data_IF_016559396810
#
_entry.id   IF_016559396810
#
_cell.length_a   1.000
_cell.length_b   1.000
_cell.length_c   1.000
_cell.angle_alpha   90.00
_cell.angle_beta   90.00
_cell.angle_gamma   90.00
#
_symmetry.space_group_name_H-M   'P 1'
#
loop_
_entity.id
_entity.type
_entity.pdbx_description
1 polymer ?
#
# COMPACT_ATOMS: atom_id res chain seq x y z
N UNK A 1 -45.86 -13.49 -3.71
CA UNK A 1 -45.86 -13.11 -2.58
C UNK A 1 -46.60 -12.46 -1.76
N UNK A 2 -47.53 -12.40 -0.68
CA UNK A 2 -48.36 -11.32 0.04
C UNK A 2 -47.26 -10.29 0.62
N UNK A 3 -47.38 -8.98 0.66
CA UNK A 3 -46.28 -8.11 1.16
C UNK A 3 -46.69 -7.96 2.39
N UNK A 4 -47.65 -8.38 3.16
CA UNK A 4 -47.77 -8.26 4.76
C UNK A 4 -47.51 -9.46 5.02
N UNK A 5 -47.18 -10.51 4.81
CA UNK A 5 -46.26 -11.66 5.42
C UNK A 5 -45.08 -11.91 4.61
N UNK A 6 -44.87 -10.88 3.94
CA UNK A 6 -43.18 -10.89 3.81
C UNK A 6 -42.79 -10.02 5.13
N UNK A 7 -43.25 -8.80 5.31
CA UNK A 7 -43.04 -7.79 6.04
C UNK A 7 -43.57 -8.64 7.78
N UNK A 8 -44.41 -9.57 7.59
CA UNK A 8 -44.23 -10.15 9.57
C UNK A 8 -43.25 -10.96 9.64
N UNK A 9 -43.14 -11.95 8.20
CA UNK A 9 -41.78 -12.63 9.14
C UNK A 9 -40.61 -12.20 8.98
N UNK A 10 -40.25 -10.83 8.20
CA UNK A 10 -38.72 -10.54 7.96
C UNK A 10 -38.74 -8.80 8.99
N UNK A 11 -39.80 -8.64 9.39
CA UNK A 11 -39.31 -7.44 10.12
C UNK A 11 -38.03 -7.51 11.35
N UNK A 12 -38.62 -8.52 12.16
CA UNK A 12 -37.86 -8.86 13.65
C UNK A 12 -36.38 -8.49 12.79
N UNK A 13 -35.79 -9.19 11.96
CA UNK A 13 -34.15 -9.28 11.58
C UNK A 13 -33.54 -7.89 10.97
N UNK A 14 -34.75 -7.34 10.02
CA UNK A 14 -34.57 -5.57 9.87
C UNK A 14 -34.28 -5.00 11.26
N UNK A 15 -35.26 -5.21 12.17
CA UNK A 15 -35.56 -4.27 13.33
C UNK A 15 -33.63 -4.61 14.02
N UNK A 16 -33.61 -5.92 14.19
CA UNK A 16 -32.04 -5.82 14.88
C UNK A 16 -30.98 -5.90 13.95
N UNK A 17 -31.05 -5.83 12.88
CA UNK A 17 -30.22 -5.24 12.26
C UNK A 17 -29.52 -3.60 12.60
N UNK A 18 -30.77 -2.71 12.41
CA UNK A 18 -31.32 -1.59 12.61
C UNK A 18 -30.69 -1.14 14.03
N UNK A 19 -30.97 -1.77 14.98
CA UNK A 19 -30.36 -1.42 16.13
C UNK A 19 -28.92 -1.82 16.11
N UNK A 20 -27.89 -2.87 15.75
CA UNK A 20 -26.65 -3.02 15.63
C UNK A 20 -26.04 -1.91 14.87
N UNK A 21 -26.73 -1.69 14.12
CA UNK A 21 -26.25 -0.34 12.75
C UNK A 21 -26.21 0.82 13.75
N UNK A 22 -26.92 0.71 14.34
CA UNK A 22 -27.10 2.62 15.43
C UNK A 22 -26.22 2.31 16.54
N UNK A 23 -26.05 1.23 17.28
CA UNK A 23 -24.93 1.30 18.15
C UNK A 23 -23.41 1.04 17.50
N UNK A 24 -23.09 0.63 16.39
CA UNK A 24 -22.05 1.45 15.83
C UNK A 24 -21.86 2.24 15.36
N UNK A 25 -22.57 2.79 14.88
CA UNK A 25 -23.13 4.46 14.36
C UNK A 25 -22.58 5.22 15.65
N UNK A 26 -23.00 5.13 16.55
CA UNK A 26 -22.94 5.87 18.16
C UNK A 26 -21.77 5.84 18.63
N UNK A 27 -21.04 4.43 18.35
CA UNK A 27 -19.51 3.75 19.11
C UNK A 27 -19.15 2.73 17.93
N UNK A 28 -18.11 2.82 17.25
CA UNK A 28 -17.70 1.70 16.25
C UNK A 28 -17.11 0.96 16.98
N UNK A 29 -16.90 0.27 18.76
CA UNK A 29 -15.77 -0.23 19.40
C UNK A 29 -17.05 -0.70 20.34
N UNK A 30 -18.33 -0.42 20.49
CA UNK A 30 -19.50 -0.92 21.12
C UNK A 30 -19.95 -2.13 20.93
N UNK A 31 -19.85 -2.87 19.89
CA UNK A 31 -19.76 -3.85 19.26
C UNK A 31 -19.25 -4.89 19.49
N UNK A 32 -19.37 -6.13 20.77
CA UNK A 32 -18.71 -7.39 20.96
C UNK A 32 -18.36 -8.20 19.82
N UNK A 33 -17.59 -8.73 19.50
CA UNK A 33 -17.50 -10.26 18.92
C UNK A 33 -18.66 -10.99 18.10
N UNK A 34 -19.64 -11.06 18.71
CA UNK A 34 -20.52 -11.73 18.89
C UNK A 34 -21.61 -10.94 17.85
N UNK A 35 -21.36 -10.08 18.30
CA UNK A 35 -22.62 -8.83 17.84
C UNK A 35 -22.22 -8.23 16.45
N UNK A 36 -20.66 -8.61 15.87
CA UNK A 36 -20.13 -8.03 14.65
C UNK A 36 -20.81 -9.41 13.61
N UNK A 37 -20.25 -10.30 14.06
CA UNK A 37 -21.00 -11.72 13.27
C UNK A 37 -22.42 -11.65 13.15
N UNK A 38 -23.09 -11.21 14.20
CA UNK A 38 -24.56 -11.07 14.47
C UNK A 38 -25.09 -10.27 12.75
N UNK A 39 -24.29 -8.95 13.14
CA UNK A 39 -24.59 -7.98 12.05
C UNK A 39 -23.81 -8.63 11.01
N UNK A 40 -22.86 -9.22 10.39
CA UNK A 40 -22.55 -9.88 9.22
C UNK A 40 -23.50 -10.43 8.64
N UNK A 41 -24.53 -12.10 9.33
CA UNK A 41 -25.29 -12.70 8.97
C UNK A 41 -26.51 -11.84 8.86
N UNK A 42 -27.04 -11.06 9.48
CA UNK A 42 -28.32 -10.21 9.37
C UNK A 42 -28.06 -9.55 7.86
N UNK A 43 -26.92 -8.71 7.30
CA UNK A 43 -26.60 -8.15 6.37
C UNK A 43 -26.54 -9.01 5.29
N UNK A 44 -25.98 -10.16 4.96
CA UNK A 44 -26.52 -11.01 4.25
C UNK A 44 -27.87 -11.36 3.82
N UNK A 45 -28.72 -11.86 4.94
CA UNK A 45 -30.15 -11.87 4.82
C UNK A 45 -31.02 -10.79 4.78
N UNK A 46 -30.49 -9.79 5.04
CA UNK A 46 -31.36 -8.29 4.58
C UNK A 46 -30.97 -8.16 3.71
N UNK A 47 -30.03 -8.36 2.72
CA UNK A 47 -29.54 -7.85 1.52
C UNK A 47 -30.38 -9.23 0.14
N UNK A 48 -30.48 -10.17 0.67
CA UNK A 48 -31.17 -10.87 0.38
C UNK A 48 -32.96 -10.96 0.09
N UNK A 49 -33.69 -10.08 1.13
CA UNK A 49 -34.80 -9.55 1.13
C UNK A 49 -34.72 -8.24 0.47
N UNK A 50 -33.76 -7.33 0.38
CA UNK A 50 -34.08 -6.46 -0.98
C UNK A 50 -33.77 -6.92 -1.86
N UNK A 51 -33.07 -7.66 -2.66
CA UNK A 51 -33.21 -8.51 -3.94
C UNK A 51 -34.79 -8.90 -4.04
N UNK A 52 -35.11 -9.64 -3.40
CA UNK A 52 -36.66 -10.12 -3.06
C UNK A 52 -37.85 -8.80 -3.40
N UNK A 53 -37.65 -7.98 -2.67
CA UNK A 53 -38.40 -6.70 -2.60
C UNK A 53 -37.95 -5.96 -3.88
N UNK A 54 -36.95 -6.10 -4.45
CA UNK A 54 -36.85 -5.00 -5.39
C UNK A 54 -37.50 -5.79 -6.85
N UNK A 55 -37.52 -7.50 -6.92
CA UNK A 55 -38.08 -8.11 -7.85
C UNK A 55 -39.79 -8.03 -7.47
N UNK A 56 -40.12 -8.19 -6.56
CA UNK A 56 -41.80 -8.71 -6.12
C UNK A 56 -42.44 -6.77 -5.75
N UNK A 57 -41.71 -6.04 -5.23
CA UNK A 57 -42.10 -5.13 -4.99
C UNK A 57 -41.76 -3.84 -5.14
N UNK A 58 -40.97 -3.60 -6.44
CA UNK A 58 -40.08 -2.52 -6.54
C UNK A 58 -40.74 -0.77 -6.00
N UNK A 59 -41.96 -0.85 -5.77
CA UNK A 59 -42.55 0.51 -5.84
C UNK A 59 -43.36 0.47 -4.55
N UNK A 60 -42.94 -0.39 -3.50
CA UNK A 60 -43.22 -0.02 -1.64
C UNK A 60 -42.45 0.50 -1.45
N UNK A 61 -42.25 1.28 0.00
CA UNK A 61 -41.83 2.12 0.54
C UNK A 61 -40.79 0.75 1.53
N UNK A 62 -41.35 -0.21 1.36
CA UNK A 62 -39.78 -1.48 2.42
C UNK A 62 -39.13 -1.53 1.52
N UNK A 63 -39.05 -1.42 0.29
CA UNK A 63 -37.92 -1.68 -0.82
C UNK A 63 -37.21 -0.49 -0.60
N UNK A 64 -37.38 0.54 -0.03
CA UNK A 64 -36.77 2.04 0.00
C UNK A 64 -35.99 2.30 1.58
N UNK A 65 -36.91 1.24 2.25
CA UNK A 65 -36.11 1.07 3.94
C UNK A 65 -35.02 -0.12 3.69
N UNK A 66 -35.08 -1.19 3.39
CA UNK A 66 -34.24 -1.96 2.69
C UNK A 66 -33.08 -1.64 2.10
N UNK A 67 -32.83 -0.90 1.81
CA UNK A 67 -31.68 -0.22 0.64
C UNK A 67 -31.48 0.58 1.49
N UNK A 68 -31.93 1.59 2.41
CA UNK A 68 -31.56 2.53 2.77
C UNK A 68 -30.68 1.85 4.19
N UNK A 69 -30.94 0.82 4.79
CA UNK A 69 -30.59 -0.48 5.75
C UNK A 69 -29.21 -0.97 5.63
N UNK A 70 -29.32 -1.18 4.09
CA UNK A 70 -27.89 -2.07 3.75
C UNK A 70 -26.98 -1.40 3.51
N UNK A 71 -27.35 -0.49 2.58
CA UNK A 71 -25.93 0.90 2.63
C UNK A 71 -25.72 1.73 3.81
N UNK A 72 -26.30 1.59 4.76
CA UNK A 72 -26.01 1.92 6.33
C UNK A 72 -25.07 1.17 6.60
N UNK A 73 -25.41 -0.33 6.42
CA UNK A 73 -24.59 -1.45 7.47
C UNK A 73 -23.45 -1.57 6.46
N UNK A 74 -23.39 -1.52 5.07
CA UNK A 74 -21.96 -1.92 4.07
C UNK A 74 -21.08 -0.54 4.66
N UNK A 75 -21.49 0.51 4.80
CA UNK A 75 -20.58 1.66 5.29
C UNK A 75 -19.85 1.25 6.73
N UNK A 76 -20.49 -0.10 7.23
CA UNK A 76 -19.95 -0.13 9.41
C UNK A 76 -18.97 -1.12 8.41
N UNK A 77 -19.42 -2.42 7.39
CA UNK A 77 -18.77 -3.54 7.24
C UNK A 77 -17.48 -3.19 6.53
N UNK A 78 -17.45 -2.72 5.76
CA UNK A 78 -16.43 -2.20 4.58
C UNK A 78 -15.87 -0.97 4.81
N UNK A 79 -16.25 0.03 5.45
CA UNK A 79 -15.26 0.81 6.02
C UNK A 79 -14.58 0.65 6.53
N UNK A 80 -12.83 0.59 5.73
CA UNK A 80 -11.91 0.24 7.03
C UNK A 80 -11.61 1.29 7.95
N UNK A 81 -10.70 0.34 8.83
CA UNK A 81 -10.60 1.45 10.26
C UNK A 81 -10.03 2.79 10.07
N UNK A 82 -10.05 3.88 10.20
CA UNK A 82 -9.56 4.97 10.35
C UNK A 82 -8.54 4.89 10.98
N UNK A 83 -7.22 5.12 10.18
CA UNK A 83 -5.89 5.08 10.39
C UNK A 83 -5.84 5.52 11.75
N UNK A 84 -5.76 4.79 12.97
CA UNK A 84 -5.50 4.92 13.97
C UNK A 84 -3.85 5.46 14.21
N UNK A 85 -3.95 6.82 14.39
CA UNK A 85 -2.85 7.46 14.62
C UNK A 85 -1.82 7.18 15.55
N UNK A 86 -2.17 6.42 16.96
CA UNK A 86 -1.96 5.23 18.02
C UNK A 86 -0.94 4.28 17.09
N UNK A 87 -1.61 3.26 16.02
CA UNK A 87 -0.99 2.66 15.54
C UNK A 87 0.45 2.54 14.60
N UNK A 88 -0.06 4.30 14.11
CA UNK A 88 0.86 4.43 13.23
C UNK A 88 2.37 4.98 14.31
N UNK A 89 1.70 5.41 15.19
CA UNK A 89 3.12 5.85 16.53
C UNK A 89 3.82 4.84 17.22
N UNK A 90 2.91 3.77 17.06
CA UNK A 90 3.60 2.38 17.58
C UNK A 90 4.03 1.73 16.30
N UNK A 91 3.96 1.63 15.01
CA UNK A 91 4.25 1.50 13.96
C UNK A 91 5.80 1.91 14.15
N UNK A 92 6.09 3.20 14.30
CA UNK A 92 7.45 4.33 13.86
C UNK A 92 8.28 3.72 15.16
N UNK A 93 7.97 3.43 16.26
CA UNK A 93 8.67 3.95 17.45
C UNK A 93 9.14 2.08 17.65
N UNK A 94 8.69 1.54 17.13
CA UNK A 94 8.52 0.03 17.45
C UNK A 94 8.87 -0.73 16.36
N UNK A 95 7.71 -1.15 15.47
CA UNK A 95 8.20 -2.21 14.30
C UNK A 95 9.09 -1.63 13.63
N UNK A 96 9.60 -0.06 12.77
CA UNK A 96 10.01 0.57 12.24
C UNK A 96 11.84 -0.02 12.82
N UNK A 97 11.87 0.66 13.57
CA UNK A 97 13.60 -0.05 14.29
C UNK A 97 13.91 -1.14 14.47
N UNK A 98 13.14 -2.59 14.97
CA UNK A 98 13.38 -2.88 14.98
C UNK A 98 13.67 -4.04 13.85
N UNK A 99 12.84 -3.92 12.84
CA UNK A 99 12.36 -3.93 11.21
C UNK A 99 13.73 -3.80 10.72
N UNK A 100 14.60 -2.43 10.98
CA UNK A 100 15.65 -2.21 10.59
C UNK A 100 17.12 -2.82 11.25
N UNK A 101 16.85 -3.19 12.76
CA UNK A 101 17.68 -4.33 13.22
C UNK A 101 18.05 -5.24 12.76
N UNK A 102 16.54 -5.88 12.31
CA UNK A 102 16.99 -7.39 12.18
C UNK A 102 17.07 -7.29 10.71
N UNK A 103 17.37 -6.57 9.56
CA UNK A 103 17.52 -6.42 8.42
C UNK A 103 19.30 -5.94 7.95
N UNK A 104 19.91 -5.21 9.86
CA UNK A 104 21.34 -4.51 9.51
C UNK A 104 21.95 -5.97 9.37
N UNK A 105 22.08 -7.00 9.61
CA UNK A 105 23.27 -7.90 9.18
C UNK A 105 23.05 -8.21 7.32
N UNK A 106 22.50 -8.40 6.87
CA UNK A 106 21.93 -8.37 5.84
C UNK A 106 22.52 -6.68 4.68
N UNK A 107 21.91 -5.56 5.48
CA UNK A 107 22.71 -4.24 5.04
C UNK A 107 23.83 -4.28 5.36
N UNK A 108 24.49 -4.80 6.43
CA UNK A 108 26.08 -4.46 6.36
C UNK A 108 26.28 -5.37 5.64
N UNK A 109 26.32 -7.07 5.33
CA UNK A 109 27.13 -7.82 4.69
C UNK A 109 26.80 -6.95 3.09
N UNK A 110 26.14 -6.58 2.30
CA UNK A 110 25.86 -5.95 1.05
C UNK A 110 27.06 -4.29 1.22
N UNK A 111 26.65 -3.47 2.39
CA UNK A 111 27.54 -2.73 2.16
C UNK A 111 28.94 -3.11 2.42
N UNK A 112 29.29 -4.20 3.15
CA UNK A 112 31.50 -4.64 3.28
C UNK A 112 31.50 -5.02 1.70
N UNK A 113 30.55 -6.07 1.00
CA UNK A 113 30.75 -6.66 0.11
C UNK A 113 30.65 -5.70 -1.13
N UNK A 114 30.42 -4.44 -1.29
CA UNK A 114 30.87 -3.27 -2.01
C UNK A 114 31.68 -2.60 -1.94
N UNK A 115 31.97 -1.89 -0.47
CA UNK A 115 33.18 -1.29 0.24
C UNK A 115 34.52 -1.42 0.10
N UNK A 116 34.66 -3.54 0.78
CA UNK A 116 36.10 -3.96 0.79
C UNK A 116 36.56 -3.69 -0.58
N UNK A 117 35.98 -4.26 -1.86
CA UNK A 117 36.35 -4.04 -3.10
C UNK A 117 36.88 -2.70 -3.48
N UNK A 118 35.71 -2.00 -3.26
CA UNK A 118 36.05 -0.63 -4.28
C UNK A 118 37.11 0.04 -3.40
N UNK A 119 37.62 -0.07 -1.92
CA UNK A 119 38.59 0.46 -1.30
C UNK A 119 40.03 0.06 -1.70
N UNK A 120 39.97 -1.60 -2.01
CA UNK A 120 41.03 -2.30 -2.70
C UNK A 120 41.39 -1.60 -3.78
N UNK A 121 40.39 -2.02 -4.78
CA UNK A 121 40.83 -1.23 -6.38
C UNK A 121 41.38 0.22 -5.87
N UNK A 122 40.71 0.82 -5.49
CA UNK A 122 41.07 2.08 -4.87
C UNK A 122 42.36 2.23 -4.47
N UNK A 123 42.80 1.84 -3.20
CA UNK A 123 44.05 1.75 -2.89
C UNK A 123 44.85 1.26 -4.11
N UNK A 124 44.53 0.15 -4.27
CA UNK A 124 45.92 -0.35 -5.80
C UNK A 124 45.69 0.71 -7.11
N UNK A 125 44.86 1.21 -7.22
CA UNK A 125 45.16 2.59 -8.09
C UNK A 125 45.86 3.80 -8.09
N UNK A 126 45.65 4.15 -6.04
CA UNK A 126 46.63 4.92 -5.41
C UNK A 126 48.02 4.68 -5.96
N UNK A 127 48.29 3.68 -5.65
CA UNK A 127 49.42 2.98 -5.27
C UNK A 127 50.30 3.07 -6.90
N UNK A 128 49.37 2.24 -7.90
CA UNK A 128 49.72 2.34 -9.59
C UNK A 128 49.02 2.68 -10.31
N UNK A 129 48.44 3.90 -10.84
CA UNK A 129 47.58 4.05 -11.99
C UNK A 129 47.20 3.19 -12.68
N UNK A 130 48.29 2.60 -13.53
CA UNK A 130 48.41 1.78 -14.42
C UNK A 130 46.99 -0.04 -14.07
N UNK A 131 46.92 0.09 -12.98
CA UNK A 131 45.97 -1.00 -12.31
C UNK A 131 44.95 -0.84 -12.62
N UNK A 132 44.33 0.60 -13.53
CA UNK A 132 42.78 0.39 -13.39
C UNK A 132 42.62 -0.10 -14.76
N UNK A 133 43.52 -0.41 -15.67
CA UNK A 133 43.24 -0.94 -16.85
C UNK A 133 43.04 -2.48 -17.09
N UNK A 134 43.72 -2.92 -15.63
CA UNK A 134 43.75 -3.66 -15.55
C UNK A 134 42.13 -5.00 -15.00
N UNK A 135 41.74 -3.94 -13.84
CA UNK A 135 40.53 -3.97 -13.56
C UNK A 135 39.46 -3.62 -14.36
N UNK A 136 39.42 -2.58 -15.62
CA UNK A 136 38.24 -2.16 -16.10
C UNK A 136 38.64 -2.42 -17.61
N UNK A 137 39.73 -2.77 -18.32
CA UNK A 137 40.05 -2.90 -19.28
C UNK A 137 40.99 -1.92 -19.96
N UNK A 138 41.28 -1.35 -21.07
CA UNK A 138 41.64 -0.31 -22.07
C UNK A 138 41.13 0.35 -22.14
N UNK A 139 39.53 -0.04 -22.63
CA UNK A 139 38.09 0.51 -23.49
C UNK A 139 38.36 1.78 -21.95
N UNK A 140 38.69 2.08 -21.30
CA UNK A 140 38.38 3.10 -20.50
C UNK A 140 38.95 3.98 -20.35
N UNK A 141 40.53 3.84 -21.47
CA UNK A 141 41.45 5.08 -21.26
C UNK A 141 40.83 6.80 -21.56
N UNK A 142 39.75 6.62 -22.61
CA UNK A 142 39.24 8.14 -22.73
C UNK A 142 38.68 8.59 -21.78
N UNK A 143 38.04 7.72 -20.57
CA UNK A 143 37.24 8.05 -19.18
C UNK A 143 38.72 8.74 -18.31
N UNK A 144 39.68 7.84 -18.37
CA UNK A 144 40.38 8.13 -17.95
C UNK A 144 40.99 9.80 -17.98
N UNK A 145 41.50 9.88 -19.22
CA UNK A 145 42.15 10.88 -19.74
C UNK A 145 41.62 12.39 -19.31
N UNK A 146 39.63 12.40 -19.39
CA UNK A 146 38.62 13.40 -19.44
C UNK A 146 39.09 13.40 -17.92
N UNK A 147 38.86 12.63 -16.78
CA UNK A 147 39.09 12.54 -15.26
C UNK A 147 40.30 13.66 -14.69
N UNK A 148 41.31 12.63 -15.89
CA UNK A 148 42.51 13.40 -15.40
C UNK A 148 43.11 15.09 -15.80
N UNK A 149 42.14 15.47 -16.67
CA UNK A 149 41.78 16.96 -17.15
C UNK A 149 40.63 17.70 -16.49
N UNK A 150 40.14 17.18 -15.13
CA UNK A 150 39.39 17.66 -14.27
C UNK A 150 37.77 17.33 -15.13
N UNK A 151 37.67 16.63 -16.01
CA UNK A 151 36.23 16.76 -16.61
C UNK A 151 35.67 15.62 -16.08
N UNK A 152 33.96 15.55 -16.22
CA UNK A 152 33.18 14.58 -15.50
C UNK A 152 32.63 14.34 -16.44
N UNK A 153 32.23 13.26 -16.78
CA UNK A 153 30.92 12.07 -17.48
C UNK A 153 29.66 13.50 -16.87
N UNK A 154 29.78 13.96 -15.75
CA UNK A 154 28.50 14.72 -15.51
C UNK A 154 28.38 16.29 -15.86
N UNK A 155 29.62 16.78 -16.83
CA UNK A 155 29.35 18.10 -17.20
C UNK A 155 28.92 17.93 -18.53
N UNK A 156 27.98 17.39 -18.38
CA UNK A 156 27.09 17.83 -19.66
C UNK A 156 26.80 19.11 -20.19
N UNK A 157 27.14 19.77 -21.65
CA UNK A 157 27.00 20.34 -21.94
C UNK A 157 25.56 21.33 -22.25
N UNK A 158 25.16 22.57 -21.90
CA UNK A 158 23.42 22.99 -21.54
C UNK A 158 23.15 22.74 -22.72
N UNK A 159 23.13 22.82 -24.10
CA UNK A 159 22.75 22.49 -25.24
C UNK A 159 21.87 21.22 -25.50
N UNK A 160 22.77 20.20 -24.91
CA UNK A 160 22.79 18.85 -25.03
C UNK A 160 21.79 18.39 -23.70
N UNK A 161 21.91 19.10 -22.89
CA UNK A 161 20.98 17.72 -21.48
C UNK A 161 20.49 17.74 -21.45
N UNK A 162 19.28 18.08 -22.14
CA UNK A 162 17.61 17.70 -21.95
C UNK A 162 17.74 16.38 -23.42
N UNK A 163 18.47 16.21 -23.84
CA UNK A 163 18.69 14.50 -24.61
C UNK A 163 19.21 13.80 -23.95
N UNK A 164 20.07 14.14 -22.84
CA UNK A 164 21.04 13.42 -22.55
C UNK A 164 20.17 12.88 -21.40
N UNK A 165 18.90 13.92 -20.57
CA UNK A 165 18.14 13.25 -19.47
C UNK A 165 17.54 12.46 -19.82
N UNK A 166 16.78 12.47 -21.60
CA UNK A 166 16.23 11.39 -21.83
C UNK A 166 16.75 9.98 -21.93
N UNK A 167 17.98 10.19 -22.20
CA UNK A 167 18.63 8.87 -22.88
C UNK A 167 18.83 8.23 -21.51
N UNK A 168 19.22 8.93 -20.54
CA UNK A 168 19.61 8.54 -18.68
C UNK A 168 17.99 7.94 -18.70
N UNK A 169 17.26 8.56 -18.63
CA UNK A 169 15.75 7.94 -18.19
C UNK A 169 15.21 7.01 -18.87
N UNK A 170 15.21 6.40 -19.98
CA UNK A 170 14.69 5.72 -21.07
C UNK A 170 16.10 4.54 -20.59
N UNK A 171 17.47 4.36 -20.18
CA UNK A 171 17.77 3.44 -19.66
C UNK A 171 17.42 2.87 -18.48
N UNK A 172 17.67 3.95 -17.26
CA UNK A 172 16.66 3.55 -15.83
C UNK A 172 15.49 2.85 -15.99
N UNK A 173 14.42 3.39 -17.14
CA UNK A 173 13.44 3.07 -16.66
C UNK A 173 13.32 0.82 -17.46
N UNK A 174 14.22 0.97 -18.54
CA UNK A 174 14.21 -0.57 -19.23
C UNK A 174 14.75 -1.35 -17.74
N UNK A 175 16.02 -0.96 -17.07
CA UNK A 175 16.49 -1.97 -16.31
C UNK A 175 15.31 -2.69 -15.14
#
# INVERSE_FOLDING_TARGET
MNLELFLQQRRPSWQRMEELVRQAQRSPRSLAGPQLDELGTLYQAVTADLALAQRDFPNQQVTLYLNQLVGRAHTLIYRGEPLRWRQLKAFYRTQFPQLYRDLLPYTLAAFVLFLLPALVAGMAVAVNPDTIYVIEGPGIAGLVEEVERGELWTDIAPGVRSAASSLIMTNNIQV
#
